data_IF_610674259085
#
_entry.id   IF_610674259085
#
_cell.length_a   1.000
_cell.length_b   1.000
_cell.length_c   1.000
_cell.angle_alpha   90.00
_cell.angle_beta   90.00
_cell.angle_gamma   90.00
#
_symmetry.space_group_name_H-M   'P 1'
#
loop_
_entity.id
_entity.type
_entity.pdbx_description
1 polymer ?
#
# COMPACT_ATOMS: atom_id res chain seq x y z
N UNK A 1 13.86 0.40 2.58
CA UNK A 1 12.85 1.46 2.62
C UNK A 1 12.35 0.74 1.44
N UNK A 2 11.51 1.04 0.88
CA UNK A 2 10.67 0.19 -0.44
C UNK A 2 9.95 1.39 -1.22
N UNK A 3 9.83 1.52 -2.81
CA UNK A 3 8.77 2.29 -2.97
C UNK A 3 7.89 1.06 -4.39
N UNK A 4 6.80 1.62 -4.69
CA UNK A 4 6.02 0.82 -5.17
C UNK A 4 5.55 2.12 -6.42
N UNK A 5 5.68 0.78 -7.62
CA UNK A 5 5.07 1.44 -9.00
C UNK A 5 3.37 1.17 -9.36
N UNK A 6 2.71 2.52 -9.19
CA UNK A 6 1.27 1.94 -9.93
C UNK A 6 1.06 2.38 -11.61
N UNK A 7 0.83 1.56 -12.20
CA UNK A 7 0.54 2.27 -13.72
C UNK A 7 -1.01 1.33 -13.96
N UNK A 8 -1.23 2.00 -15.14
CA UNK A 8 -2.26 1.37 -15.95
C UNK A 8 -1.89 0.34 -17.05
N UNK A 9 -1.75 -0.55 -17.09
CA UNK A 9 -1.89 -1.38 -18.48
C UNK A 9 -2.91 -1.02 -19.81
N UNK A 10 -2.04 -1.57 -20.87
CA UNK A 10 -2.74 -0.82 -21.53
C UNK A 10 -4.22 -1.42 -21.84
N UNK A 11 -4.54 -2.66 -21.34
CA UNK A 11 -6.46 -2.66 -21.01
C UNK A 11 -6.59 -1.81 -20.40
N UNK A 12 -6.22 -1.04 -19.57
CA UNK A 12 -6.88 -0.59 -18.75
C UNK A 12 -6.61 -0.70 -17.13
N UNK A 13 -6.54 -1.79 -17.15
CA UNK A 13 -6.33 -2.17 -15.37
C UNK A 13 -5.30 -1.95 -14.67
N UNK A 14 -5.40 -1.21 -13.41
CA UNK A 14 -4.54 -0.87 -12.86
C UNK A 14 -3.65 -2.14 -11.89
N UNK A 15 -2.57 -1.67 -12.19
CA UNK A 15 -1.40 -2.71 -11.43
C UNK A 15 -0.55 -2.11 -10.54
N UNK A 16 0.28 -2.91 -9.89
CA UNK A 16 1.61 -2.55 -9.02
C UNK A 16 2.66 -3.32 -8.78
N UNK A 17 3.76 -3.05 -8.90
CA UNK A 17 4.98 -3.52 -8.52
C UNK A 17 5.77 -2.45 -7.52
N UNK A 18 6.45 -3.20 -6.66
CA UNK A 18 7.34 -2.49 -5.51
C UNK A 18 8.93 -3.25 -5.59
N UNK A 19 9.26 -2.09 -4.78
CA UNK A 19 11.05 -2.08 -5.55
C UNK A 19 11.55 -1.70 -3.95
N UNK A 20 13.09 -2.47 -3.80
CA UNK A 20 13.77 -1.60 -2.88
C UNK A 20 14.34 -0.83 -3.10
N UNK A 21 14.69 -0.03 -4.52
CA UNK A 21 15.39 1.04 -4.22
C UNK A 21 14.51 1.89 -5.08
N UNK A 22 14.74 3.19 -5.91
CA UNK A 22 14.55 4.50 -5.89
C UNK A 22 14.74 4.30 -7.43
N UNK A 23 15.95 3.50 -8.08
CA UNK A 23 16.57 3.81 -8.99
C UNK A 23 16.06 2.54 -9.99
N UNK A 24 15.80 1.30 -9.66
CA UNK A 24 14.76 0.50 -10.19
C UNK A 24 13.38 0.83 -10.41
N UNK A 25 13.00 1.59 -9.40
CA UNK A 25 11.76 1.83 -9.73
C UNK A 25 11.12 2.52 -10.85
N UNK A 26 12.40 3.85 -10.99
CA UNK A 26 12.35 4.47 -12.19
C UNK A 26 12.74 3.96 -13.18
N UNK A 27 13.87 2.73 -12.97
CA UNK A 27 14.21 2.15 -14.76
C UNK A 27 13.11 1.23 -15.23
N UNK A 28 11.99 0.95 -14.20
CA UNK A 28 10.85 0.27 -14.36
C UNK A 28 9.60 1.41 -15.25
N UNK A 29 9.70 2.34 -14.67
CA UNK A 29 8.87 3.63 -15.51
C UNK A 29 9.29 3.70 -16.43
N UNK A 30 10.67 3.79 -16.72
CA UNK A 30 11.06 4.21 -18.17
C UNK A 30 10.95 3.41 -18.86
N UNK A 31 11.15 2.20 -18.83
CA UNK A 31 10.51 0.86 -19.43
C UNK A 31 8.92 0.76 -20.32
N UNK A 32 7.90 1.00 -19.02
CA UNK A 32 6.46 1.24 -19.10
C UNK A 32 6.42 2.01 -20.37
N UNK A 33 6.93 3.60 -20.24
CA UNK A 33 6.74 4.32 -20.94
C UNK A 33 7.61 4.06 -22.45
N UNK A 34 8.96 3.70 -22.50
CA UNK A 34 9.21 3.45 -24.10
C UNK A 34 9.03 1.83 -24.91
N UNK A 35 8.84 1.22 -24.04
CA UNK A 35 8.62 -0.53 -24.41
C UNK A 35 6.48 -0.71 -24.41
N UNK A 36 5.99 -0.33 -23.73
CA UNK A 36 4.58 -0.26 -23.54
C UNK A 36 3.56 1.10 -23.52
N UNK A 37 4.29 1.81 -24.18
CA UNK A 37 3.51 3.36 -23.99
C UNK A 37 3.02 3.59 -22.72
N UNK A 38 3.12 3.65 -21.94
CA UNK A 38 2.53 3.35 -20.51
C UNK A 38 2.85 4.97 -19.64
N UNK A 39 1.84 6.21 -20.39
CA UNK A 39 2.67 7.07 -19.81
C UNK A 39 2.05 7.21 -18.52
N UNK A 40 0.78 6.97 -17.96
CA UNK A 40 0.13 6.85 -16.48
C UNK A 40 0.92 6.29 -15.15
N UNK A 41 2.31 6.20 -15.13
CA UNK A 41 3.08 5.44 -14.11
C UNK A 41 3.54 6.63 -13.05
N UNK A 42 2.84 5.86 -11.55
CA UNK A 42 3.34 7.28 -10.27
C UNK A 42 4.14 6.18 -9.71
N UNK A 43 4.65 6.48 -8.73
CA UNK A 43 6.02 5.67 -7.88
C UNK A 43 5.37 6.22 -6.46
N UNK A 44 5.64 5.46 -5.54
CA UNK A 44 5.41 6.13 -3.98
C UNK A 44 6.56 5.82 -3.44
N UNK A 45 6.68 6.20 -2.56
CA UNK A 45 7.61 5.71 -0.84
C UNK A 45 7.17 5.20 -0.50
N UNK A 46 7.25 3.83 0.30
CA UNK A 46 6.09 3.04 1.12
C UNK A 46 6.95 3.39 2.17
N UNK A 47 6.38 4.00 3.67
CA UNK A 47 6.51 3.89 5.23
C UNK A 47 5.63 2.73 5.73
N UNK A 48 6.78 1.50 6.37
CA UNK A 48 5.59 0.26 6.73
C UNK A 48 5.47 0.95 8.06
N UNK A 49 3.95 0.80 8.85
CA UNK A 49 3.28 1.11 10.16
C UNK A 49 3.16 0.17 10.85
N UNK A 50 3.95 0.81 11.91
CA UNK A 50 3.89 -0.55 12.71
C UNK A 50 2.65 -0.32 14.03
N UNK A 51 1.67 -1.31 14.04
CA UNK A 51 0.91 -1.26 15.04
C UNK A 51 0.44 -2.40 16.01
N UNK A 52 0.05 -1.97 16.83
CA UNK A 52 0.19 -3.39 18.07
C UNK A 52 -1.62 -3.48 18.30
N UNK A 53 -2.31 -4.87 18.32
CA UNK A 53 -3.74 -4.73 18.63
C UNK A 53 -3.75 -5.14 20.55
N UNK A 54 -4.05 -3.77 20.93
CA UNK A 54 -4.37 -3.86 22.54
C UNK A 54 -6.06 -4.68 22.43
N UNK A 55 -5.84 -5.61 23.21
CA UNK A 55 -7.54 -5.75 24.00
C UNK A 55 -7.91 -4.96 25.02
N UNK A 56 -8.98 -4.25 25.05
CA UNK A 56 -9.60 -3.33 26.04
C UNK A 56 -10.51 -4.11 26.55
N UNK A 57 -10.73 -4.87 27.37
CA UNK A 57 -12.15 -5.81 28.46
C UNK A 57 -13.38 -4.14 28.70
N UNK A 58 -14.15 -4.04 28.07
CA UNK A 58 -15.28 -3.27 29.14
C UNK A 58 -15.56 -3.92 29.55
N UNK A 59 -15.74 -3.93 31.23
CA UNK A 59 -16.89 -4.28 32.45
C UNK A 59 -17.82 -3.70 32.18
N UNK A 60 -19.02 -3.87 33.02
CA UNK A 60 -20.20 -3.97 32.89
C UNK A 60 -20.67 -4.40 34.48
N UNK A 61 -21.36 -3.96 35.08
CA UNK A 61 -21.74 -4.01 36.28
C UNK A 61 -23.29 -4.33 35.99
N UNK A 62 -23.58 -5.47 36.68
CA UNK A 62 -24.69 -6.39 36.07
C UNK A 62 -25.49 -5.08 38.05
N UNK A 63 -26.79 -4.69 37.75
CA UNK A 63 -27.35 -3.93 38.72
C UNK A 63 -27.83 -5.34 40.16
N UNK A 64 -27.35 -5.70 40.89
CA UNK A 64 -27.81 -6.37 42.03
C UNK A 64 -29.42 -6.29 42.36
N UNK A 65 -30.03 -6.93 41.64
CA UNK A 65 -31.39 -6.56 42.42
C UNK A 65 -31.52 -6.83 43.96
N UNK A 66 -31.35 -5.86 44.74
CA UNK A 66 -31.96 -6.25 46.19
C UNK A 66 -33.29 -6.88 46.19
N UNK A 67 -32.90 -7.70 46.53
CA UNK A 67 -34.46 -8.91 47.07
C UNK A 67 -35.06 -8.23 48.30
#
# INVERSE_FOLDING_TARGET
MSYMVNFQTPEGESSYIQFETVDESVAFVESLRNEQNVLNARIFQMEELKFEFRPYFRVQLAQLGSG
#
